data_IF_522980409219
#
_entry.id   IF_522980409219
#
_cell.length_a   1.000
_cell.length_b   1.000
_cell.length_c   1.000
_cell.angle_alpha   90.00
_cell.angle_beta   90.00
_cell.angle_gamma   90.00
#
_symmetry.space_group_name_H-M   'P 1'
#
loop_
_entity.id
_entity.type
_entity.pdbx_description
1 polymer ?
#
# COMPACT_ATOMS: atom_id res chain seq x y z
N UNK A 1 11.25 11.42 -68.28
CA UNK A 1 12.19 11.75 -67.30
C UNK A 1 11.83 12.39 -65.91
N UNK A 2 10.79 13.66 -67.00
CA UNK A 2 10.02 14.95 -66.15
C UNK A 2 8.73 13.66 -65.31
N UNK A 3 8.13 13.12 -66.16
CA UNK A 3 6.82 12.42 -65.22
C UNK A 3 7.00 11.54 -64.33
N UNK A 4 8.22 10.71 -64.23
CA UNK A 4 8.77 9.64 -63.42
C UNK A 4 9.46 10.47 -62.18
N UNK A 5 9.94 11.63 -62.07
CA UNK A 5 10.43 12.38 -60.93
C UNK A 5 8.82 13.26 -60.17
N UNK A 6 7.94 13.59 -61.12
CA UNK A 6 6.37 13.90 -60.49
C UNK A 6 5.98 12.85 -59.55
N UNK A 7 5.76 11.74 -60.36
CA UNK A 7 5.09 10.17 -59.83
C UNK A 7 5.88 9.99 -58.35
N UNK A 8 6.92 10.03 -58.53
CA UNK A 8 8.08 9.96 -57.22
C UNK A 8 7.60 11.22 -56.10
N UNK A 9 7.63 12.24 -56.30
CA UNK A 9 7.35 13.25 -55.39
C UNK A 9 6.24 13.24 -54.99
N UNK A 10 5.12 12.56 -55.56
CA UNK A 10 3.61 12.62 -54.99
C UNK A 10 3.94 11.20 -54.41
N UNK A 11 4.03 10.12 -54.37
CA UNK A 11 4.27 9.56 -54.06
C UNK A 11 5.05 9.49 -52.43
N UNK A 12 6.05 10.10 -52.12
CA UNK A 12 6.38 10.59 -50.86
C UNK A 12 5.75 11.96 -50.27
N UNK A 13 5.27 12.56 -50.75
CA UNK A 13 4.20 13.57 -50.04
C UNK A 13 3.24 12.58 -49.78
N UNK A 14 2.55 11.45 -50.42
CA UNK A 14 1.62 10.72 -49.78
C UNK A 14 1.87 10.07 -48.95
N UNK A 15 2.99 9.50 -48.56
CA UNK A 15 4.11 8.53 -47.88
C UNK A 15 3.85 9.20 -46.56
N UNK A 16 4.37 10.85 -46.61
CA UNK A 16 4.56 11.84 -45.42
C UNK A 16 3.19 12.13 -45.07
N UNK A 17 2.01 12.43 -45.40
CA UNK A 17 1.02 12.83 -45.39
C UNK A 17 0.19 11.74 -44.18
N UNK A 18 0.41 10.72 -44.55
CA UNK A 18 -0.29 8.77 -44.42
C UNK A 18 -0.05 8.94 -42.70
N UNK A 19 2.07 8.99 -42.74
CA UNK A 19 2.90 9.39 -41.75
C UNK A 19 2.18 10.25 -40.38
N UNK A 20 1.90 11.37 -40.70
CA UNK A 20 1.74 12.32 -40.24
C UNK A 20 0.26 12.36 -39.50
N UNK A 21 -0.69 11.58 -40.22
CA UNK A 21 -2.09 11.44 -39.83
C UNK A 21 -2.30 10.72 -38.74
N UNK A 22 -1.25 9.18 -38.77
CA UNK A 22 -1.29 8.16 -38.09
C UNK A 22 -0.86 8.87 -36.69
N UNK A 23 0.67 9.45 -36.88
CA UNK A 23 0.82 10.53 -35.75
C UNK A 23 0.32 10.80 -35.11
N UNK A 24 -0.68 11.98 -35.46
CA UNK A 24 -1.71 12.78 -35.01
C UNK A 24 -2.86 11.93 -34.69
N UNK A 25 -2.70 11.10 -34.89
CA UNK A 25 -4.05 9.59 -34.45
C UNK A 25 -3.76 9.35 -33.01
N UNK A 26 -2.44 8.74 -33.08
CA UNK A 26 -1.69 8.21 -32.11
C UNK A 26 -1.26 9.31 -31.00
N UNK A 27 -1.01 10.22 -30.99
CA UNK A 27 -1.02 11.38 -30.40
C UNK A 27 -2.41 11.63 -30.10
N UNK A 28 -3.55 12.38 -30.72
CA UNK A 28 -4.84 12.15 -29.98
C UNK A 28 -5.52 10.89 -29.37
N UNK A 29 -5.34 9.51 -29.68
CA UNK A 29 -5.36 8.46 -28.88
C UNK A 29 -4.19 8.13 -27.70
N UNK A 30 -3.36 8.78 -27.56
CA UNK A 30 -2.51 9.40 -26.63
C UNK A 30 -2.54 10.63 -25.63
N UNK A 31 -3.90 11.02 -26.02
CA UNK A 31 -4.36 11.80 -24.67
C UNK A 31 -4.50 10.65 -23.60
N UNK A 32 -3.06 10.71 -22.75
CA UNK A 32 -3.28 9.48 -21.73
C UNK A 32 -4.51 9.89 -20.51
N UNK A 33 -5.97 9.22 -20.50
CA UNK A 33 -6.36 9.03 -19.23
C UNK A 33 -5.38 8.76 -17.90
N UNK A 34 -4.85 10.01 -18.01
CA UNK A 34 -4.50 9.80 -16.34
C UNK A 34 -5.30 8.71 -15.39
N UNK A 35 -4.67 7.72 -15.31
CA UNK A 35 -5.47 6.94 -14.27
C UNK A 35 -5.40 7.38 -13.10
N UNK A 36 -6.78 7.37 -12.83
CA UNK A 36 -6.90 8.60 -11.32
C UNK A 36 -6.39 8.24 -10.15
N UNK A 37 -4.99 7.99 -9.85
CA UNK A 37 -4.18 7.53 -8.69
C UNK A 37 -5.24 7.44 -7.31
N UNK A 38 -5.86 6.89 -7.02
CA UNK A 38 -6.80 6.36 -5.26
C UNK A 38 -5.57 7.34 -4.34
N UNK A 39 -6.16 8.31 -3.88
CA UNK A 39 -5.80 9.48 -2.74
C UNK A 39 -6.55 9.72 -2.09
N UNK A 40 -6.47 10.45 -0.83
CA UNK A 40 -7.20 11.13 -0.20
C UNK A 40 -8.17 12.65 -0.51
N UNK A 41 -9.17 13.01 -0.80
CA UNK A 41 -9.78 13.72 -2.06
C UNK A 41 -9.46 14.94 -1.10
N UNK A 42 -8.48 16.06 -1.95
CA UNK A 42 -8.01 17.70 -1.22
C UNK A 42 -9.79 17.98 -0.99
N UNK A 43 -10.94 17.90 -1.99
CA UNK A 43 -11.84 18.61 -2.01
C UNK A 43 -12.79 18.41 -1.02
N UNK A 44 -12.94 17.19 0.00
CA UNK A 44 -13.49 16.56 0.72
C UNK A 44 -12.95 16.32 1.77
N UNK A 45 -13.02 17.45 2.81
CA UNK A 45 -13.21 17.31 4.57
C UNK A 45 -12.14 18.93 4.84
N UNK A 46 -11.49 18.34 5.80
CA UNK A 46 -10.68 19.94 6.49
C UNK A 46 -9.40 19.58 7.18
N UNK A 47 -9.02 17.54 7.05
CA UNK A 47 -7.41 17.60 7.73
C UNK A 47 -6.25 17.71 6.44
N UNK A 48 -5.66 18.34 7.07
CA UNK A 48 -4.28 18.26 6.07
C UNK A 48 -3.99 16.88 5.74
N UNK A 49 -3.30 17.55 4.35
CA UNK A 49 -2.52 16.14 3.31
C UNK A 49 -1.06 16.44 3.34
N UNK A 50 -0.47 15.53 3.34
CA UNK A 50 0.71 15.82 2.84
C UNK A 50 1.06 14.18 2.04
N UNK A 51 1.89 13.64 1.52
CA UNK A 51 2.73 12.87 0.70
C UNK A 51 2.38 12.20 -0.13
N UNK A 52 2.01 13.31 -1.21
CA UNK A 52 1.17 13.14 -2.63
C UNK A 52 -0.24 12.70 -1.64
N UNK A 53 -0.53 13.05 -0.85
CA UNK A 53 -2.48 13.41 -0.47
C UNK A 53 -2.57 11.89 0.28
N UNK A 54 -1.19 11.34 0.30
CA UNK A 54 -1.75 9.91 1.11
C UNK A 54 -1.83 9.60 2.62
N UNK A 55 -1.10 10.96 3.19
CA UNK A 55 -0.61 11.36 4.43
C UNK A 55 -2.26 12.23 5.05
N UNK A 56 -2.87 11.91 6.11
CA UNK A 56 -3.78 12.76 6.19
C UNK A 56 -3.40 13.19 7.86
N UNK A 57 -3.43 14.56 8.53
CA UNK A 57 -2.89 14.98 9.77
C UNK A 57 -3.64 15.99 10.09
N UNK A 58 -4.11 15.75 11.35
CA UNK A 58 -4.67 17.52 12.20
C UNK A 58 -5.71 16.79 13.44
N UNK A 59 -6.17 17.80 13.82
CA UNK A 59 -7.19 17.85 14.84
C UNK A 59 -8.46 16.65 14.87
N UNK A 60 -9.34 17.84 14.59
CA UNK A 60 -10.98 17.14 14.00
C UNK A 60 -11.01 17.22 12.87
N UNK A 61 -11.74 15.86 12.35
CA UNK A 61 -12.18 15.45 10.98
C UNK A 61 -11.76 14.79 10.61
N UNK A 62 -12.02 14.18 9.13
CA UNK A 62 -11.59 13.38 8.39
C UNK A 62 -11.37 14.21 7.08
N UNK A 63 -11.11 12.97 5.88
CA UNK A 63 -10.42 12.89 4.91
C UNK A 63 -11.12 11.83 4.18
N UNK A 64 -11.19 11.43 2.87
CA UNK A 64 -12.06 10.49 2.46
C UNK A 64 -11.27 10.08 1.33
N UNK A 65 -10.58 8.57 0.95
CA UNK A 65 -10.24 8.76 -0.08
C UNK A 65 -11.14 8.80 -1.46
N UNK A 66 -10.82 8.68 -2.33
CA UNK A 66 -11.54 9.24 -3.79
C UNK A 66 -11.87 8.07 -3.79
N UNK A 67 -13.26 8.22 -4.59
CA UNK A 67 -14.28 6.44 -5.01
C UNK A 67 -13.22 5.55 -5.80
N UNK A 68 -13.90 4.04 -5.31
CA UNK A 68 -12.63 2.80 -5.77
C UNK A 68 -14.23 1.96 -5.90
N UNK A 69 -13.87 1.05 -6.45
CA UNK A 69 -14.63 -0.35 -7.46
C UNK A 69 -15.54 -0.85 -6.07
N UNK A 70 -17.01 -1.12 -6.39
CA UNK A 70 -17.92 -1.23 -4.99
C UNK A 70 -18.34 -2.80 -4.90
N UNK A 71 -17.61 -3.35 -5.89
CA UNK A 71 -17.60 -4.96 -6.31
C UNK A 71 -16.61 -5.20 -5.57
N UNK A 72 -16.14 -6.49 -5.24
CA UNK A 72 -14.92 -7.48 -5.01
C UNK A 72 -14.54 -7.32 -4.00
N UNK A 73 -13.12 -8.24 -3.81
CA UNK A 73 -12.46 -7.88 -2.36
C UNK A 73 -10.97 -7.57 -2.67
N UNK A 74 -11.14 -6.18 -1.97
CA UNK A 74 -10.38 -5.27 -1.85
C UNK A 74 -9.44 -5.09 -0.20
N UNK A 75 -7.93 -4.29 -0.25
CA UNK A 75 -7.04 -4.16 0.54
C UNK A 75 -6.27 -2.88 0.30
N UNK A 76 -6.44 -2.42 1.89
CA UNK A 76 -5.57 -1.48 2.36
C UNK A 76 -4.78 -1.30 3.05
N UNK A 77 -3.84 -1.03 3.41
CA UNK A 77 -2.94 -0.62 4.64
C UNK A 77 -2.47 0.77 5.10
N UNK A 78 -2.48 1.12 6.53
CA UNK A 78 -2.76 2.25 7.37
C UNK A 78 -1.48 2.16 8.57
N UNK A 79 -0.42 3.21 8.03
CA UNK A 79 0.12 3.78 9.17
C UNK A 79 -1.03 4.57 9.97
N UNK A 80 -1.16 3.94 11.21
CA UNK A 80 -1.36 5.30 11.89
C UNK A 80 -0.65 5.58 13.08
N UNK A 81 -0.38 6.41 13.69
CA UNK A 81 0.33 7.17 14.26
C UNK A 81 -0.42 7.96 15.61
N UNK A 82 0.05 8.54 17.01
CA UNK A 82 -0.68 8.91 17.42
C UNK A 82 -1.86 8.77 18.09
N UNK A 83 -2.07 8.71 19.23
CA UNK A 83 -3.44 7.80 20.16
C UNK A 83 -5.24 8.12 19.42
N UNK A 84 -5.04 9.15 18.88
CA UNK A 84 -5.99 9.87 18.07
C UNK A 84 -6.24 9.60 16.84
N UNK A 85 -5.42 8.84 15.77
CA UNK A 85 -6.26 8.03 14.88
C UNK A 85 -7.21 7.24 14.57
N UNK A 86 -7.92 7.23 13.35
CA UNK A 86 -8.62 6.75 13.21
C UNK A 86 -8.66 6.44 11.40
N UNK A 87 -9.51 4.98 11.10
CA UNK A 87 -9.78 4.98 10.16
C UNK A 87 -11.12 3.95 9.77
N UNK A 88 -11.77 4.25 8.86
CA UNK A 88 -13.20 3.50 9.02
C UNK A 88 -13.88 3.21 7.40
N UNK A 89 -15.13 2.92 7.38
CA UNK A 89 -16.11 2.88 6.30
C UNK A 89 -16.90 4.36 6.74
N UNK A 90 -17.12 5.32 5.81
CA UNK A 90 -18.42 6.15 5.87
C UNK A 90 -19.13 5.49 4.01
N UNK A 91 -20.11 6.18 4.46
CA UNK A 91 -21.31 6.20 3.07
C UNK A 91 -21.62 7.84 2.54
N UNK A 92 -22.16 8.00 1.34
CA UNK A 92 -22.42 9.15 0.83
C UNK A 92 -23.31 9.80 1.53
N UNK A 93 -23.34 11.39 1.30
CA UNK A 93 -24.03 12.21 2.75
C UNK A 93 -23.17 11.98 4.07
N UNK A 94 -22.12 11.85 3.96
CA UNK A 94 -21.86 11.81 5.42
C UNK A 94 -20.99 13.89 5.34
N UNK A 95 -21.60 13.84 6.42
CA UNK A 95 -20.78 15.67 6.26
C UNK A 95 -19.50 15.69 7.35
N UNK A 96 -18.51 16.38 6.45
CA UNK A 96 -16.99 16.66 6.98
C UNK A 96 -16.51 17.86 8.58
N UNK A 97 -17.18 17.55 9.24
CA UNK A 97 -17.13 18.65 10.26
C UNK A 97 -17.21 18.05 11.63
N UNK A 98 -16.56 18.42 12.84
CA UNK A 98 -16.69 18.44 14.13
C UNK A 98 -17.02 16.93 15.07
N UNK A 99 -17.06 16.09 14.91
CA UNK A 99 -17.32 15.09 16.06
C UNK A 99 -18.75 14.76 16.30
N UNK A 100 -19.30 15.22 15.27
CA UNK A 100 -20.76 14.93 15.46
C UNK A 100 -21.19 15.14 13.66
N UNK A 101 -21.56 14.16 12.95
CA UNK A 101 -22.07 13.76 12.23
C UNK A 101 -23.92 13.64 12.61
N UNK A 102 -24.64 14.31 12.26
CA UNK A 102 -26.15 14.56 12.31
C UNK A 102 -26.64 13.39 12.07
N UNK A 103 -25.75 12.56 11.32
CA UNK A 103 -26.17 11.28 10.88
C UNK A 103 -25.45 10.65 10.99
N UNK A 104 -25.42 9.69 12.24
CA UNK A 104 -24.54 8.89 13.26
C UNK A 104 -24.51 7.49 12.28
N UNK A 105 -25.51 7.69 11.59
CA UNK A 105 -26.02 6.02 10.95
C UNK A 105 -25.36 5.67 10.10
N UNK A 106 -24.24 6.69 9.24
CA UNK A 106 -23.18 6.88 8.15
C UNK A 106 -21.43 6.50 8.10
N UNK A 107 -21.18 5.73 9.38
CA UNK A 107 -20.15 6.09 9.53
C UNK A 107 -19.80 5.04 10.67
N UNK A 108 -18.57 3.95 10.61
CA UNK A 108 -17.86 3.79 12.01
C UNK A 108 -16.48 3.82 11.53
N UNK A 109 -15.71 3.94 12.77
CA UNK A 109 -14.47 3.62 12.52
C UNK A 109 -13.79 2.25 13.50
N UNK A 110 -12.50 2.33 13.12
CA UNK A 110 -11.72 1.85 13.71
C UNK A 110 -10.51 2.93 14.95
N UNK A 111 -10.30 2.45 15.87
CA UNK A 111 -9.52 3.01 17.05
C UNK A 111 -8.59 2.63 17.90
N UNK A 112 -7.45 2.19 17.82
CA UNK A 112 -6.58 1.84 18.89
C UNK A 112 -7.26 0.51 19.76
N UNK A 113 -7.39 -0.43 18.80
CA UNK A 113 -8.14 -2.06 19.58
C UNK A 113 -9.89 -1.46 19.82
N UNK A 114 -10.52 -0.61 19.36
CA UNK A 114 -11.55 -0.33 19.32
C UNK A 114 -12.33 -0.09 18.36
N UNK A 115 -13.35 -0.42 17.52
CA UNK A 115 -14.54 -0.16 17.02
C UNK A 115 -15.67 0.37 17.48
N UNK A 116 -16.19 1.71 16.52
CA UNK A 116 -17.66 2.01 17.16
C UNK A 116 -17.92 3.14 15.54
N UNK A 117 -19.20 3.67 16.52
CA UNK A 117 -19.67 4.91 15.44
C UNK A 117 -21.16 4.79 15.73
N UNK A 118 -21.85 5.39 14.54
CA UNK A 118 -23.40 4.98 14.84
C UNK A 118 -24.08 3.64 13.79
N UNK A 119 -22.95 3.26 12.46
CA UNK A 119 -23.59 1.91 12.23
C UNK A 119 -22.90 0.89 12.52
N UNK A 120 -22.24 0.98 13.40
CA UNK A 120 -21.87 -0.13 14.59
C UNK A 120 -21.36 0.18 16.04
N UNK A 121 -22.09 -0.75 17.09
CA UNK A 121 -21.80 -0.15 18.44
C UNK A 121 -20.50 0.07 19.09
N UNK A 122 -19.83 0.46 19.97
CA UNK A 122 -18.70 0.52 20.50
C UNK A 122 -18.49 -0.55 20.90
N UNK A 123 -17.98 -1.73 20.92
CA UNK A 123 -16.47 -2.40 21.64
C UNK A 123 -15.06 -2.35 21.22
N UNK A 124 -14.83 -3.82 22.49
CA UNK A 124 -13.41 -3.93 21.87
C UNK A 124 -13.17 -4.65 20.75
N UNK A 125 -12.38 -4.61 19.80
CA UNK A 125 -12.36 -5.49 19.30
C UNK A 125 -11.10 -6.13 18.62
N UNK A 126 -10.13 -5.23 19.07
CA UNK A 126 -8.10 -6.25 19.03
C UNK A 126 -7.76 -5.67 20.25
N UNK A 127 -6.63 -6.13 20.59
CA UNK A 127 -5.62 -5.16 21.89
C UNK A 127 -5.00 -3.14 20.71
N UNK A 128 -4.39 -2.77 21.72
CA UNK A 128 -3.98 -1.45 21.52
C UNK A 128 -3.15 -1.52 20.35
N UNK A 129 -2.73 -0.62 19.35
CA UNK A 129 -2.25 -0.48 18.25
C UNK A 129 -0.94 0.17 18.28
N UNK A 130 0.21 0.00 18.13
CA UNK A 130 1.45 1.12 18.05
C UNK A 130 1.70 1.90 16.94
N UNK A 131 2.43 2.69 17.12
CA UNK A 131 2.72 3.76 15.91
C UNK A 131 3.66 2.83 14.82
N UNK A 132 4.28 1.99 15.16
CA UNK A 132 5.11 0.89 13.91
C UNK A 132 4.07 0.13 13.60
N UNK A 133 2.96 -0.50 14.10
CA UNK A 133 1.95 -1.72 13.23
C UNK A 133 1.06 -1.12 12.26
N UNK A 134 0.98 -1.73 11.16
CA UNK A 134 0.54 -1.52 10.34
C UNK A 134 -0.82 -2.20 10.33
N UNK A 135 -2.44 -1.18 9.97
CA UNK A 135 -3.37 -1.79 9.86
C UNK A 135 -3.96 -1.87 8.62
N UNK A 136 -4.30 -3.46 8.27
CA UNK A 136 -4.67 -3.81 7.20
C UNK A 136 -6.15 -3.83 7.04
N UNK A 137 -6.82 -3.46 6.19
CA UNK A 137 -8.88 -3.39 5.99
C UNK A 137 -8.70 -4.31 5.05
N UNK A 138 -9.26 -5.28 5.16
CA UNK A 138 -9.65 -6.30 4.59
C UNK A 138 -11.02 -5.87 4.13
N UNK A 139 -11.83 -5.78 2.72
CA UNK A 139 -12.91 -5.68 2.41
C UNK A 139 -13.60 -6.40 1.11
N UNK A 140 -14.56 -7.32 2.19
CA UNK A 140 -15.42 -8.31 0.59
C UNK A 140 -16.76 -7.66 0.77
N UNK A 141 -16.68 -6.40 -0.71
CA UNK A 141 -18.04 -6.05 -1.33
C UNK A 141 -19.25 -7.00 -1.56
N UNK A 142 -18.51 -8.36 -1.65
CA UNK A 142 -19.97 -9.28 -2.42
C UNK A 142 -20.28 -10.11 -1.27
N UNK A 143 -19.53 -10.74 -0.22
CA UNK A 143 -20.03 -11.48 0.77
C UNK A 143 -20.89 -9.93 1.54
N UNK A 144 -20.38 -8.73 1.57
CA UNK A 144 -20.63 -7.45 2.72
C UNK A 144 -19.78 -7.94 4.21
N UNK A 145 -18.72 -8.52 3.93
CA UNK A 145 -17.42 -8.67 5.03
C UNK A 145 -16.64 -7.70 5.12
N UNK A 146 -16.22 -7.19 6.18
CA UNK A 146 -15.48 -6.26 6.77
C UNK A 146 -14.46 -6.99 7.89
N UNK A 147 -13.41 -6.69 7.72
CA UNK A 147 -11.86 -7.20 9.09
C UNK A 147 -11.34 -6.62 8.72
N UNK A 148 -10.37 -6.30 9.91
CA UNK A 148 -8.76 -5.51 10.07
C UNK A 148 -7.88 -6.41 10.50
N UNK A 149 -6.26 -6.48 10.18
CA UNK A 149 -5.27 -7.00 10.45
C UNK A 149 -4.11 -6.14 11.26
N UNK A 150 -3.92 -6.71 11.60
CA UNK A 150 -2.65 -6.03 12.47
C UNK A 150 -1.41 -6.55 12.10
N UNK A 151 -0.35 -6.13 11.39
CA UNK A 151 0.83 -6.85 10.70
C UNK A 151 0.71 -7.86 10.01
N UNK A 152 -0.32 -7.86 9.38
CA UNK A 152 -1.03 -9.31 8.38
C UNK A 152 -1.56 -10.25 9.68
N UNK A 153 -1.57 -10.19 10.52
CA UNK A 153 -2.42 -10.86 11.73
C UNK A 153 -4.14 -10.29 11.41
N UNK A 154 -5.01 -11.57 11.34
CA UNK A 154 -6.08 -11.27 11.07
C UNK A 154 -6.32 -11.10 12.27
N UNK A 155 -7.93 -9.78 12.93
CA UNK A 155 -8.17 -9.61 14.07
C UNK A 155 -9.76 -9.79 14.37
N UNK A 156 -10.30 -10.63 13.27
CA UNK A 156 -11.36 -11.49 13.12
C UNK A 156 -12.59 -10.30 12.67
N UNK A 157 -13.45 -10.94 12.21
CA UNK A 157 -14.55 -10.54 11.75
C UNK A 157 -15.59 -9.12 12.10
N UNK A 158 -15.40 -8.19 11.50
CA UNK A 158 -15.90 -7.05 12.40
C UNK A 158 -17.55 -6.85 12.33
N UNK A 159 -18.28 -6.85 10.56
CA UNK A 159 -19.10 -7.46 10.28
C UNK A 159 -19.46 -8.21 9.04
N UNK A 160 -20.56 -8.77 9.10
CA UNK A 160 -21.00 -9.62 7.69
C UNK A 160 -22.20 -8.75 6.94
N UNK A 161 -22.45 -7.80 7.52
CA UNK A 161 -23.87 -7.04 7.39
C UNK A 161 -23.33 -5.96 6.18
N UNK A 162 -22.33 -5.74 5.68
CA UNK A 162 -21.94 -4.52 5.18
C UNK A 162 -23.02 -3.85 4.52
N UNK A 163 -24.02 -4.67 3.51
CA UNK A 163 -24.90 -4.06 2.87
C UNK A 163 -26.06 -3.84 3.60
N UNK A 164 -26.73 -4.29 4.79
CA UNK A 164 -27.72 -3.54 5.48
C UNK A 164 -27.13 -2.34 6.11
N UNK A 165 -25.71 -2.14 6.48
CA UNK A 165 -25.65 -1.13 7.27
C UNK A 165 -25.40 0.37 6.40
N UNK A 166 -24.33 0.20 5.08
CA UNK A 166 -24.65 0.93 4.26
C UNK A 166 -25.49 0.88 2.72
N UNK A 167 -26.27 1.70 2.28
CA UNK A 167 -27.23 1.83 0.97
C UNK A 167 -26.92 2.60 0.28
N UNK A 168 -25.70 3.34 0.26
CA UNK A 168 -25.14 4.19 -0.81
C UNK A 168 -23.80 3.99 -1.10
N UNK A 169 -22.90 4.75 -1.93
CA UNK A 169 -21.53 4.74 -1.90
C UNK A 169 -20.69 4.55 -0.95
N UNK A 170 -19.79 3.79 -0.46
CA UNK A 170 -18.85 3.69 0.74
C UNK A 170 -17.76 4.29 0.46
N UNK A 171 -17.40 4.66 1.38
CA UNK A 171 -15.86 5.49 1.23
C UNK A 171 -14.73 4.94 2.46
N UNK A 172 -13.45 4.85 2.31
CA UNK A 172 -12.97 4.63 3.28
C UNK A 172 -12.45 5.67 3.70
N UNK A 173 -11.66 5.97 5.02
CA UNK A 173 -11.33 7.11 5.66
C UNK A 173 -10.89 7.24 6.55
N UNK A 174 -10.12 9.07 6.73
CA UNK A 174 -9.13 8.39 7.68
C UNK A 174 -9.41 9.96 8.52
N UNK A 175 -9.16 9.96 9.65
CA UNK A 175 -8.60 11.55 10.59
C UNK A 175 -8.44 11.25 11.83
N UNK A 176 -9.21 12.22 12.77
CA UNK A 176 -8.89 12.57 13.99
C UNK A 176 -10.49 12.05 14.88
N UNK A 177 -10.44 12.59 15.85
CA UNK A 177 -11.30 12.48 16.85
C UNK A 177 -12.08 13.97 16.83
N UNK A 178 -13.17 14.22 18.40
CA UNK A 178 -14.07 14.97 18.26
C UNK A 178 -13.77 16.51 18.70
N UNK A 179 -12.54 16.38 18.95
CA UNK A 179 -11.62 17.63 19.64
C UNK A 179 -10.22 18.10 19.07
N UNK A 180 -10.56 19.37 18.52
CA UNK A 180 -9.10 19.88 17.98
C UNK A 180 -7.61 20.20 18.69
N UNK A 181 -7.87 19.46 19.85
CA UNK A 181 -6.45 19.16 20.85
C UNK A 181 -5.90 17.87 20.16
N UNK A 182 -6.98 16.83 20.07
CA UNK A 182 -6.50 15.55 19.36
C UNK A 182 -5.67 15.11 17.99
N UNK A 183 -4.44 15.61 17.87
CA UNK A 183 -4.39 14.90 16.87
C UNK A 183 -3.87 13.68 16.07
N UNK A 184 -4.21 13.29 15.05
CA UNK A 184 -4.35 12.65 14.10
C UNK A 184 -3.50 12.44 13.10
N UNK A 185 -2.57 11.10 12.78
CA UNK A 185 -1.60 11.00 11.17
C UNK A 185 -1.99 9.94 10.87
N UNK A 186 -2.76 9.73 9.87
CA UNK A 186 -2.55 8.23 9.50
C UNK A 186 -1.96 8.64 7.51
N UNK A 187 -1.67 7.32 7.15
CA UNK A 187 -1.03 7.12 5.96
C UNK A 187 -1.69 5.94 5.53
N UNK A 188 -2.07 6.17 3.93
CA UNK A 188 -2.76 4.82 3.65
C UNK A 188 -1.37 3.99 2.35
N UNK A 189 -1.95 3.56 2.49
CA UNK A 189 -0.99 2.31 1.49
C UNK A 189 -2.02 1.26 0.29
N UNK A 190 -2.08 1.72 -0.96
CA UNK A 190 -3.19 1.33 -1.91
C UNK A 190 -2.24 0.48 -2.89
N UNK A 191 -1.42 1.35 -3.37
CA UNK A 191 -0.16 0.71 -4.50
C UNK A 191 0.27 -0.90 -4.18
N UNK A 192 0.19 -1.56 -4.80
CA UNK A 192 0.62 -3.06 -4.55
C UNK A 192 2.13 -3.02 -4.40
N UNK A 193 2.70 -2.37 -5.18
CA UNK A 193 4.39 -2.86 -4.59
C UNK A 193 4.65 -1.66 -2.98
N UNK A 194 3.65 -1.15 -2.32
CA UNK A 194 4.11 -0.46 -1.33
C UNK A 194 2.90 -1.36 -0.10
N UNK A 195 2.09 -2.34 -0.66
CA UNK A 195 1.65 -2.90 0.32
C UNK A 195 2.42 -3.79 0.67
N UNK A 196 2.56 -4.61 2.12
CA UNK A 196 3.32 -5.19 2.67
C UNK A 196 2.71 -6.92 2.94
N UNK A 197 1.91 -6.48 3.57
CA UNK A 197 0.65 -7.88 3.97
C UNK A 197 -0.38 -8.11 3.10
N UNK A 198 -0.75 -8.05 2.12
CA UNK A 198 -1.98 -8.33 0.65
C UNK A 198 -1.65 -9.64 0.84
N UNK A 199 -3.08 -10.03 1.37
CA UNK A 199 -3.72 -11.57 1.54
C UNK A 199 -4.31 -12.07 0.35
N UNK A 200 -3.82 -13.23 0.31
CA UNK A 200 -4.25 -14.02 -0.81
C UNK A 200 -5.66 -13.72 -1.01
N UNK A 201 -5.91 -13.79 -2.62
CA UNK A 201 -8.01 -13.85 -2.71
C UNK A 201 -8.05 -12.27 -2.65
N UNK A 202 -7.32 -11.29 -2.05
CA UNK A 202 -7.85 -9.72 -1.95
C UNK A 202 -6.91 -8.92 -3.27
N UNK A 203 -7.22 -8.07 -3.64
CA UNK A 203 -6.77 -7.18 -4.78
C UNK A 203 -6.19 -5.81 -3.87
N UNK A 204 -5.07 -5.04 -4.31
CA UNK A 204 -4.75 -3.97 -3.85
C UNK A 204 -6.59 -2.86 -4.13
N UNK A 205 -6.80 -2.09 -3.58
CA UNK A 205 -7.66 -0.74 -3.64
C UNK A 205 -7.57 -0.67 -5.45
N UNK A 206 -8.73 -0.63 -5.84
CA UNK A 206 -8.75 0.20 -7.79
C UNK A 206 -10.25 0.64 -7.92
N UNK A 207 -10.03 1.48 -8.59
CA UNK A 207 -10.99 2.47 -9.23
C UNK A 207 -11.89 1.81 -9.75
N UNK A 208 -13.10 2.77 -9.48
CA UNK A 208 -14.22 2.04 -11.02
C UNK A 208 -14.22 2.07 -12.28
N UNK A 209 -14.40 0.75 -12.62
CA UNK A 209 -14.21 0.60 -14.37
C UNK A 209 -15.42 1.26 -14.78
N UNK A 210 -14.77 2.52 -15.18
CA UNK A 210 -15.49 3.56 -16.30
C UNK A 210 -15.04 3.01 -17.61
N UNK A 211 -15.21 1.53 -17.85
CA UNK A 211 -14.99 0.87 -19.33
C UNK A 211 -15.70 -0.46 -19.31
N UNK A 212 -16.55 0.06 -20.22
CA UNK A 212 -17.38 -1.38 -20.49
C UNK A 212 -16.62 -1.34 -21.99
N UNK A 213 -16.09 -2.72 -22.15
CA UNK A 213 -16.03 -2.96 -23.56
C UNK A 213 -14.44 -3.98 -23.93
N UNK A 214 -14.90 -5.17 -23.31
CA UNK A 214 -14.15 -6.40 -24.50
C UNK A 214 -13.42 -6.71 -23.65
N UNK A 215 -13.54 -8.26 -22.86
CA UNK A 215 -12.65 -8.90 -22.72
C UNK A 215 -11.87 -9.57 -23.53
N UNK A 216 -10.84 -9.78 -23.36
CA UNK A 216 -9.63 -11.11 -24.26
C UNK A 216 -8.76 -11.71 -23.41
N UNK A 217 -9.05 -12.86 -22.94
CA UNK A 217 -7.83 -14.04 -22.53
C UNK A 217 -6.82 -13.63 -23.83
N UNK A 218 -5.80 -13.87 -23.29
CA UNK A 218 -4.33 -13.71 -24.15
C UNK A 218 -2.69 -13.87 -23.40
N UNK A 219 -2.47 -15.18 -23.29
CA UNK A 219 -1.15 -15.33 -22.62
C UNK A 219 -0.03 -14.43 -23.61
N UNK A 220 0.86 -14.19 -23.08
CA UNK A 220 2.53 -13.88 -23.76
C UNK A 220 3.49 -13.68 -23.03
N UNK A 221 4.38 -14.74 -22.75
CA UNK A 221 5.85 -14.11 -22.41
C UNK A 221 6.13 -12.68 -22.76
N UNK A 222 7.35 -12.02 -21.66
CA UNK A 222 7.92 -11.08 -22.02
C UNK A 222 8.84 -11.55 -22.75
N UNK A 223 9.42 -11.54 -24.27
CA UNK A 223 11.19 -11.98 -24.26
C UNK A 223 12.04 -10.65 -24.41
N UNK A 224 13.22 -10.92 -24.23
CA UNK A 224 14.72 -10.13 -24.27
C UNK A 224 14.36 -9.06 -25.17
N UNK A 225 15.13 -8.15 -24.71
CA UNK A 225 15.35 -6.80 -25.69
C UNK A 225 15.84 -5.37 -24.58
N UNK A 226 17.14 -5.61 -25.24
CA UNK A 226 17.94 -4.39 -24.36
C UNK A 226 17.62 -2.91 -24.76
N UNK A 227 18.41 -2.43 -23.22
CA UNK A 227 19.05 -0.74 -23.15
C UNK A 227 18.93 0.63 -24.28
N UNK A 228 18.49 1.35 -23.87
CA UNK A 228 19.38 2.72 -24.22
C UNK A 228 18.57 3.20 -23.15
N UNK A 229 19.26 4.22 -22.01
CA UNK A 229 18.87 5.18 -21.28
C UNK A 229 19.47 4.91 -19.61
N UNK A 230 20.79 5.54 -19.61
CA UNK A 230 21.33 5.22 -18.18
C UNK A 230 21.33 6.09 -16.90
N UNK A 231 20.35 5.25 -16.27
CA UNK A 231 20.20 5.38 -14.74
C UNK A 231 20.76 4.14 -14.39
N UNK A 232 22.10 3.87 -14.18
CA UNK A 232 22.03 2.59 -12.90
C UNK A 232 21.61 2.56 -11.55
N UNK A 233 20.53 2.12 -12.04
CA UNK A 233 19.29 1.83 -10.50
C UNK A 233 20.05 1.07 -9.98
N UNK A 234 20.47 0.86 -8.75
CA UNK A 234 21.67 0.21 -7.57
C UNK A 234 20.54 -0.80 -7.09
N UNK A 235 20.20 -2.50 -7.45
CA UNK A 235 19.76 -3.19 -7.13
C UNK A 235 21.06 -3.49 -6.27
N UNK A 236 20.64 -3.99 -4.91
CA UNK A 236 21.57 -4.42 -4.48
C UNK A 236 21.17 -6.27 -4.14
N UNK A 237 21.94 -7.12 -4.21
CA UNK A 237 21.61 -8.80 -3.98
C UNK A 237 22.14 -9.08 -2.79
N UNK A 238 21.33 -9.75 -1.77
CA UNK A 238 21.56 -10.52 -0.34
C UNK A 238 21.60 -12.04 -0.71
N UNK A 239 22.64 -13.08 -0.32
CA UNK A 239 22.07 -14.87 -0.30
C UNK A 239 22.52 -15.08 0.96
N UNK A 240 22.26 -16.18 1.26
CA UNK A 240 22.09 -16.76 3.19
C UNK A 240 21.20 -18.06 3.11
N UNK A 241 21.86 -19.14 3.88
CA UNK A 241 20.50 -20.45 3.58
C UNK A 241 19.45 -20.73 2.36
N UNK A 242 19.82 -20.65 1.64
CA UNK A 242 18.67 -20.84 0.42
C UNK A 242 17.33 -19.88 0.68
N UNK A 243 18.01 -18.80 0.90
CA UNK A 243 17.36 -17.51 0.77
C UNK A 243 18.06 -16.34 0.39
N UNK A 244 16.96 -15.54 -1.13
CA UNK A 244 17.57 -14.47 -0.98
C UNK A 244 17.08 -13.08 -0.70
N UNK A 245 17.74 -12.28 -1.02
CA UNK A 245 16.75 -10.51 -0.77
C UNK A 245 17.22 -9.42 -1.92
N UNK A 246 16.35 -8.88 -2.23
CA UNK A 246 16.94 -8.18 -3.29
C UNK A 246 16.47 -6.08 -2.21
N UNK A 247 17.37 -5.38 -2.12
CA UNK A 247 16.83 -4.12 -1.96
C UNK A 247 17.16 -3.51 -3.20
N UNK A 248 16.22 -2.78 -3.06
CA UNK A 248 16.04 -2.02 -4.61
C UNK A 248 16.62 -0.45 -4.14
N UNK A 249 16.07 0.17 -5.07
CA UNK A 249 16.78 1.82 -5.10
C UNK A 249 15.72 2.21 -3.76
N UNK A 250 14.36 2.31 -3.98
CA UNK A 250 13.85 3.21 -2.92
C UNK A 250 13.70 2.51 -1.56
N UNK A 251 14.54 1.81 -1.39
CA UNK A 251 15.09 1.30 -0.25
C UNK A 251 14.02 -0.37 0.33
N UNK A 252 13.47 -0.35 -0.48
CA UNK A 252 12.36 -2.23 0.28
C UNK A 252 13.03 -2.99 -0.05
N UNK A 253 12.65 -3.91 0.37
CA UNK A 253 13.19 -5.35 0.27
C UNK A 253 12.41 -6.65 0.10
N UNK A 254 13.14 -7.12 -1.02
CA UNK A 254 12.04 -8.65 -1.39
C UNK A 254 12.54 -9.79 -1.06
N UNK A 255 12.26 -11.21 -0.43
CA UNK A 255 12.60 -11.89 0.11
C UNK A 255 12.30 -12.99 -0.74
N UNK A 256 12.90 -14.45 -1.03
CA UNK A 256 12.17 -15.26 -1.63
C UNK A 256 13.21 -16.80 -1.22
N UNK A 257 13.03 -17.75 -1.36
CA UNK A 257 13.40 -18.73 -0.84
C UNK A 257 13.02 -19.94 0.15
N UNK A 258 13.96 -20.07 1.31
CA UNK A 258 13.39 -20.65 2.31
C UNK A 258 12.91 -20.09 2.97
N UNK A 259 11.78 -20.22 3.91
CA UNK A 259 11.38 -19.55 5.08
C UNK A 259 11.24 -20.35 6.25
N UNK A 260 11.42 -21.67 6.57
CA UNK A 260 11.40 -22.42 7.68
C UNK A 260 11.16 -21.97 8.81
N UNK A 261 12.31 -20.86 9.22
CA UNK A 261 12.55 -20.24 10.41
C UNK A 261 11.72 -18.45 10.49
N UNK A 262 11.31 -18.49 9.57
CA UNK A 262 10.61 -17.02 9.36
C UNK A 262 11.48 -15.89 8.34
N UNK A 263 12.74 -16.60 8.18
CA UNK A 263 13.58 -15.59 7.59
C UNK A 263 13.55 -14.74 6.47
N UNK A 264 12.67 -14.81 5.88
CA UNK A 264 11.96 -14.31 4.66
C UNK A 264 11.20 -12.66 5.35
N UNK A 265 10.52 -12.74 6.22
CA UNK A 265 9.72 -11.66 7.39
C UNK A 265 8.64 -11.25 6.80
N UNK A 266 8.34 -12.56 6.47
CA UNK A 266 6.77 -12.62 5.47
C UNK A 266 5.60 -12.63 6.25
N UNK A 267 5.50 -12.80 8.00
CA UNK A 267 4.62 -13.12 8.58
C UNK A 267 3.97 -14.90 8.40
N UNK A 268 4.61 -15.69 7.96
CA UNK A 268 4.43 -16.82 7.84
C UNK A 268 6.37 -17.77 7.85
N UNK A 269 6.06 -19.30 7.67
CA UNK A 269 7.29 -19.76 7.60
C UNK A 269 6.89 -20.71 6.42
N UNK A 270 6.27 -19.92 5.00
CA UNK A 270 6.27 -20.60 4.04
C UNK A 270 7.25 -20.22 3.07
N UNK A 271 8.15 -21.14 2.16
CA UNK A 271 8.46 -21.20 1.33
C UNK A 271 8.61 -20.57 -0.10
N UNK A 272 9.49 -19.33 -0.49
CA UNK A 272 8.93 -18.56 -2.11
C UNK A 272 9.57 -19.04 -2.80
N UNK A 273 8.97 -18.79 -4.11
CA UNK A 273 10.27 -18.77 -5.28
C UNK A 273 10.19 -17.21 -5.77
N UNK A 274 10.82 -16.97 -6.74
CA UNK A 274 10.98 -15.68 -7.43
C UNK A 274 9.99 -15.12 -7.96
N UNK A 275 8.94 -16.21 -8.17
CA UNK A 275 7.87 -15.46 -9.10
C UNK A 275 7.22 -15.10 -8.29
N UNK A 276 6.78 -15.82 -6.73
CA UNK A 276 6.40 -15.27 -5.69
C UNK A 276 6.74 -14.73 -4.24
N UNK A 277 8.10 -14.12 -4.66
CA UNK A 277 8.84 -13.62 -3.73
C UNK A 277 7.89 -12.43 -3.19
N UNK A 278 8.18 -12.06 -1.80
CA UNK A 278 7.01 -11.27 -0.57
C UNK A 278 8.47 -9.54 -0.51
N UNK A 279 7.17 -8.65 -0.20
CA UNK A 279 7.80 -7.55 0.05
C UNK A 279 8.17 -7.82 1.74
N UNK A 280 9.49 -7.32 1.91
CA UNK A 280 9.43 -6.96 3.45
C UNK A 280 8.63 -6.30 4.40
N UNK A 281 7.86 -5.97 5.55
CA UNK A 281 7.43 -4.91 6.04
C UNK A 281 8.53 -4.32 6.89
N UNK A 282 8.96 -3.01 6.49
CA UNK A 282 9.95 -2.37 6.62
C UNK A 282 9.01 -1.07 6.31
N UNK A 283 9.13 -0.14 7.22
CA UNK A 283 8.16 1.43 6.81
C UNK A 283 9.30 2.51 6.35
N UNK A 284 10.56 2.22 6.77
CA UNK A 284 11.42 3.15 6.18
C UNK A 284 12.44 2.81 5.10
N UNK A 285 12.99 3.56 4.37
CA UNK A 285 14.19 3.09 3.25
C UNK A 285 15.38 2.20 3.76
N UNK A 286 15.27 0.98 3.13
CA UNK A 286 16.74 0.15 4.27
C UNK A 286 17.53 0.54 2.99
N UNK A 287 19.27 1.15 3.92
CA UNK A 287 20.11 0.67 3.35
C UNK A 287 21.29 -0.03 3.14
N UNK A 288 21.12 -1.02 4.10
CA UNK A 288 21.76 -1.93 4.04
C UNK A 288 21.34 -3.78 4.75
N UNK A 289 21.23 -4.53 4.09
CA UNK A 289 21.29 -5.34 4.92
C UNK A 289 22.54 -6.72 5.70
N UNK A 290 22.10 -7.21 7.13
CA UNK A 290 23.22 -8.58 7.31
C UNK A 290 22.21 -9.93 7.21
N UNK A 291 22.67 -10.71 6.12
CA UNK A 291 22.14 -12.16 6.41
C UNK A 291 22.61 -13.10 7.54
N UNK A 292 21.90 -13.33 8.82
CA UNK A 292 22.91 -14.70 9.55
C UNK A 292 21.94 -15.93 9.24
N UNK A 293 22.69 -17.13 9.79
CA UNK A 293 22.56 -18.64 9.44
C UNK A 293 20.74 -18.58 9.30
N UNK A 294 19.32 -18.25 10.08
CA UNK A 294 18.59 -18.09 10.44
C UNK A 294 17.65 -16.56 10.48
N UNK A 295 18.58 -15.94 10.61
CA UNK A 295 17.64 -14.56 10.78
C UNK A 295 18.79 -13.12 9.57
N UNK A 296 17.75 -11.87 9.37
CA UNK A 296 18.06 -11.16 9.14
C UNK A 296 17.95 -9.38 9.95
N UNK A 297 18.95 -8.78 9.58
CA UNK A 297 19.30 -7.83 9.78
C UNK A 297 18.78 -6.51 8.97
N UNK A 298 18.59 -5.71 9.31
CA UNK A 298 18.50 -4.54 8.27
C UNK A 298 18.58 -3.54 8.87
N UNK A 299 19.07 -2.37 8.38
CA UNK A 299 19.72 -0.86 8.83
C UNK A 299 19.12 -0.11 7.87
N UNK A 300 18.36 0.67 8.19
CA UNK A 300 17.72 2.29 7.38
C UNK A 300 17.90 3.14 7.60
N UNK A 301 17.96 3.91 6.24
CA UNK A 301 18.47 5.39 6.13
C UNK A 301 18.26 6.45 7.24
N UNK A 302 17.64 6.03 8.21
CA UNK A 302 17.22 7.30 9.43
C UNK A 302 17.90 6.44 10.88
N UNK A 303 19.02 5.11 10.38
CA UNK A 303 19.63 5.14 11.70
C UNK A 303 18.83 3.65 12.44
N UNK A 304 17.37 3.40 12.22
CA UNK A 304 16.67 2.26 12.92
C UNK A 304 16.82 1.36 12.18
N UNK A 305 17.30 0.02 13.31
CA UNK A 305 17.90 -1.31 13.04
C UNK A 305 16.36 -2.19 13.08
N UNK A 306 15.75 -3.01 12.09
CA UNK A 306 15.17 -4.07 12.40
C UNK A 306 15.88 -5.83 12.02
N UNK A 307 15.32 -6.35 13.10
CA UNK A 307 15.42 -8.03 12.84
C UNK A 307 14.39 -8.61 12.48
N UNK A 308 14.55 -9.88 12.05
CA UNK A 308 13.47 -11.27 11.92
C UNK A 308 14.04 -12.26 11.61
N UNK A 309 13.36 -13.30 11.39
CA UNK A 309 13.60 -14.96 11.33
C UNK A 309 13.72 -15.84 12.73
N UNK A 310 14.71 -16.21 12.85
CA UNK A 310 14.97 -17.33 13.85
C UNK A 310 15.16 -16.28 15.76
N UNK A 311 13.82 -16.22 16.44
CA UNK A 311 14.06 -16.06 17.83
C UNK A 311 13.74 -16.87 18.80
N UNK A 312 13.80 -18.20 18.44
CA UNK A 312 13.97 -19.17 19.96
C UNK A 312 14.82 -18.97 21.62
N UNK A 313 15.63 -18.39 20.83
CA UNK A 313 17.27 -17.67 21.82
C UNK A 313 17.00 -16.13 22.48
N UNK A 314 15.60 -15.72 22.04
CA UNK A 314 15.25 -14.19 21.85
C UNK A 314 16.16 -13.87 21.40
N UNK A 315 17.21 -13.64 20.45
CA UNK A 315 18.46 -12.74 20.01
C UNK A 315 17.85 -11.20 19.87
N UNK A 316 16.68 -10.77 19.41
CA UNK A 316 16.31 -9.55 19.18
C UNK A 316 15.16 -9.06 20.03
N UNK A 317 14.97 -10.01 20.69
CA UNK A 317 13.19 -9.54 21.50
C UNK A 317 13.21 -10.69 22.12
N UNK A 318 12.19 -10.36 23.18
CA UNK A 318 11.25 -10.78 24.04
C UNK A 318 9.98 -12.13 23.38
N UNK A 319 9.76 -11.79 22.19
CA UNK A 319 8.91 -12.45 21.16
C UNK A 319 8.88 -11.74 19.64
N UNK A 320 7.90 -12.79 18.76
CA UNK A 320 8.15 -12.45 17.31
C UNK A 320 9.18 -13.10 16.54
N UNK A 321 9.79 -12.67 15.39
CA UNK A 321 10.00 -13.03 14.68
C UNK A 321 10.21 -13.37 13.01
N UNK A 322 8.74 -13.79 12.84
CA UNK A 322 8.41 -14.16 11.47
C UNK A 322 7.84 -12.91 10.73
N UNK A 323 8.46 -11.46 11.31
CA UNK A 323 8.22 -10.30 10.85
C UNK A 323 9.71 -9.51 11.38
N UNK A 324 9.81 -8.15 10.98
CA UNK A 324 10.57 -7.25 10.88
C UNK A 324 10.20 -6.93 12.40
N UNK A 325 11.07 -6.79 13.41
CA UNK A 325 11.02 -6.04 14.33
C UNK A 325 12.00 -5.25 14.79
N UNK A 326 11.49 -4.09 15.34
CA UNK A 326 12.75 -3.05 15.54
C UNK A 326 13.40 -3.49 16.74
N UNK A 327 15.04 -3.25 16.35
CA UNK A 327 15.99 -3.68 17.84
C UNK A 327 15.97 -2.34 18.48
N UNK A 328 15.79 -2.08 19.95
CA UNK A 328 15.90 -1.27 20.64
C UNK A 328 17.51 -1.60 21.11
N UNK A 329 18.64 -0.50 21.10
CA UNK A 329 19.81 -0.34 21.82
C UNK A 329 19.68 0.67 22.98
N UNK A 330 20.11 -0.19 23.88
CA UNK A 330 19.91 0.29 25.87
C UNK A 330 20.77 1.79 25.15
N UNK A 331 21.74 2.02 24.23
CA UNK A 331 22.53 3.27 24.36
C UNK A 331 22.74 3.27 23.18
N UNK A 332 22.22 4.86 22.81
CA UNK A 332 22.07 5.85 21.35
C UNK A 332 23.35 4.90 19.85
N UNK A 333 22.71 3.97 18.92
CA UNK A 333 23.94 3.84 17.94
C UNK A 333 24.41 4.50 17.13
N UNK A 334 24.06 5.58 17.68
CA UNK A 334 24.36 7.16 16.99
C UNK A 334 26.11 7.51 17.45
N UNK A 335 26.38 6.80 18.74
CA UNK A 335 27.57 6.93 19.11
C UNK A 335 28.35 6.02 18.31
N UNK A 336 28.32 5.06 18.07
CA UNK A 336 28.83 3.69 17.19
C UNK A 336 29.25 3.86 15.87
N UNK A 337 28.22 4.98 15.11
CA UNK A 337 28.17 4.77 14.25
C UNK A 337 29.26 6.11 13.42
N UNK A 338 28.97 6.83 14.06
CA UNK A 338 30.13 8.24 14.31
C UNK A 338 31.43 8.25 14.21
N UNK A 339 32.10 6.69 14.83
CA UNK A 339 33.80 6.66 14.95
C UNK A 339 34.53 6.29 13.51
N UNK A 340 33.62 6.40 12.14
CA UNK A 340 34.53 5.76 11.13
C UNK A 340 34.63 7.27 10.37
#
# INVERSE_FOLDING_TARGET
MKNIIKAFLVLTIVLLSFNINIFNNIEAKAATVEQQKITFDPTQGNLSLTNENMTVSGGNGIRILNSFKQTGKWYVEFKMELSHSRIGLAQEGITFGVGHSTNKDNFWFYKNGTIGGGALPGRKYSDPIKDTDIVGMLLDLDEGKVEFSINGVSQGVVTTELKSLFTKQIYIYAGGGSSSSNTSRVTAYVDREELNYLPEGYSPLSENDNNTGGGEAGGGEPGNGDSEGGSTNKVKLFSGNNALYKLDENGNVFAWGNNSYGQLGLGDTENRSLSTKGKVAIFEPVSDLIIGERFVIALCKSGNVYAWGDNTSKLFSDSGGIIPIPIQFDEGIGAIIKAE
#
